data_IF_637801321502
#
_entry.id   IF_637801321502
#
_cell.length_a   1.000
_cell.length_b   1.000
_cell.length_c   1.000
_cell.angle_alpha   90.00
_cell.angle_beta   90.00
_cell.angle_gamma   90.00
#
_symmetry.space_group_name_H-M   'P 1'
#
loop_
_entity.id
_entity.type
_entity.pdbx_description
1 polymer ?
#
# COMPACT_ATOMS: atom_id res chain seq x y z
N UNK A 1 -1.37 25.67 3.14
CA UNK A 1 -0.23 24.85 3.72
C UNK A 1 0.98 24.47 2.98
N UNK A 2 2.50 24.74 3.84
CA UNK A 2 3.45 23.84 3.14
C UNK A 2 3.41 22.45 2.97
N UNK A 3 3.56 21.54 2.27
CA UNK A 3 3.99 19.83 3.42
C UNK A 3 5.36 20.39 3.32
N UNK A 4 6.51 19.80 4.55
CA UNK A 4 7.69 19.13 4.27
C UNK A 4 7.89 18.11 4.05
N UNK A 5 8.85 17.43 3.65
CA UNK A 5 9.29 16.20 4.00
C UNK A 5 10.20 15.96 4.84
N UNK A 6 10.46 15.46 6.05
CA UNK A 6 11.35 15.07 7.30
C UNK A 6 12.14 13.86 7.10
N UNK A 7 13.42 13.96 6.52
CA UNK A 7 14.35 12.77 6.35
C UNK A 7 14.44 12.30 7.83
N UNK A 8 14.43 11.19 7.65
CA UNK A 8 14.81 10.32 9.17
C UNK A 8 15.89 9.01 8.89
N UNK A 9 16.90 9.78 10.07
CA UNK A 9 17.85 8.71 9.81
C UNK A 9 17.82 7.49 9.80
N UNK A 10 18.24 6.54 9.27
CA UNK A 10 18.22 4.52 9.15
C UNK A 10 19.48 4.06 9.38
N UNK A 11 20.00 4.51 9.85
CA UNK A 11 21.71 3.74 9.91
C UNK A 11 21.37 3.63 11.43
N UNK A 12 20.96 2.38 11.51
CA UNK A 12 20.90 1.60 12.92
C UNK A 12 20.00 1.39 13.63
N UNK A 13 19.82 0.66 14.67
CA UNK A 13 18.49 -0.50 14.70
C UNK A 13 17.96 0.91 16.07
N UNK A 14 16.88 1.29 15.55
CA UNK A 14 15.60 2.30 16.07
C UNK A 14 15.27 1.93 17.71
N UNK A 15 15.37 0.74 17.80
CA UNK A 15 14.26 -0.31 18.81
C UNK A 15 14.46 -1.51 19.23
N UNK A 16 13.81 -2.30 19.76
CA UNK A 16 13.81 -3.46 20.15
C UNK A 16 12.62 -3.88 21.46
N UNK A 17 12.26 -4.95 20.94
CA UNK A 17 11.31 -5.56 21.72
C UNK A 17 12.12 -6.33 23.04
N UNK A 18 11.73 -7.02 24.06
CA UNK A 18 12.31 -7.32 25.30
C UNK A 18 12.53 -8.91 24.78
N UNK A 19 13.67 -9.18 25.72
CA UNK A 19 13.96 -10.94 24.75
C UNK A 19 13.53 -11.75 25.68
N UNK A 20 12.20 -11.63 25.77
CA UNK A 20 11.34 -12.85 26.20
C UNK A 20 11.19 -14.28 25.42
N UNK A 21 11.24 -15.49 25.92
CA UNK A 21 11.15 -17.06 25.55
C UNK A 21 9.61 -17.09 25.30
N UNK A 22 8.70 -16.35 25.96
CA UNK A 22 7.25 -16.25 25.60
C UNK A 22 7.23 -15.27 24.20
N UNK A 23 6.72 -15.52 23.26
CA UNK A 23 6.44 -14.74 21.52
C UNK A 23 5.24 -14.05 22.06
N UNK A 24 4.91 -14.37 22.74
CA UNK A 24 3.68 -12.76 23.46
C UNK A 24 4.23 -12.13 24.43
N UNK A 25 5.20 -12.29 25.24
CA UNK A 25 5.94 -11.74 26.48
C UNK A 25 7.22 -10.83 25.57
N UNK A 26 7.53 -11.06 24.35
CA UNK A 26 8.68 -10.61 23.36
C UNK A 26 8.04 -9.03 23.31
N UNK A 27 6.51 -9.02 22.68
CA UNK A 27 5.87 -7.85 22.71
C UNK A 27 5.08 -7.34 23.52
N UNK A 28 5.57 -7.00 24.59
CA UNK A 28 4.99 -6.00 25.99
C UNK A 28 5.26 -4.71 25.51
N UNK A 29 6.78 -4.70 25.18
CA UNK A 29 6.75 -3.11 25.43
C UNK A 29 7.71 -2.81 23.92
N UNK A 30 7.69 -1.94 23.33
CA UNK A 30 9.14 -2.02 22.80
C UNK A 30 10.03 -0.45 23.04
N UNK A 31 11.37 -0.52 23.26
CA UNK A 31 12.01 0.33 23.69
C UNK A 31 12.94 0.99 22.78
N UNK A 32 13.15 1.72 22.87
CA UNK A 32 13.87 3.29 22.00
C UNK A 32 15.45 3.15 22.32
N UNK A 33 16.43 2.65 21.80
CA UNK A 33 17.36 2.70 21.88
C UNK A 33 18.43 4.06 22.07
N UNK A 34 18.98 3.79 22.57
CA UNK A 34 19.87 4.95 23.48
C UNK A 34 20.62 5.83 22.24
N UNK A 35 20.94 5.49 21.56
CA UNK A 35 21.59 5.45 19.65
C UNK A 35 21.48 5.71 19.13
N UNK A 36 20.18 5.73 18.71
CA UNK A 36 19.05 6.08 17.99
C UNK A 36 18.77 7.70 18.13
N UNK A 37 19.99 8.40 18.86
CA UNK A 37 19.43 9.65 18.80
C UNK A 37 18.84 10.90 17.67
N UNK A 38 19.51 10.84 16.61
CA UNK A 38 19.81 11.18 15.18
C UNK A 38 17.77 11.62 15.04
N UNK A 39 17.43 9.96 14.80
CA UNK A 39 16.19 9.42 14.64
C UNK A 39 15.25 9.65 15.59
N UNK A 40 15.56 9.86 16.51
CA UNK A 40 14.31 10.39 17.65
C UNK A 40 14.57 11.94 17.38
N UNK A 41 15.76 12.90 17.20
CA UNK A 41 15.66 14.19 17.35
C UNK A 41 14.61 14.45 16.32
N UNK A 42 14.50 13.61 14.72
CA UNK A 42 13.69 13.98 13.56
C UNK A 42 12.34 13.46 14.11
N UNK A 43 12.11 12.45 14.99
CA UNK A 43 10.70 11.87 14.92
C UNK A 43 9.99 12.72 16.38
N UNK A 44 10.54 13.33 17.42
CA UNK A 44 9.90 13.87 18.26
C UNK A 44 8.91 14.82 18.28
N UNK A 45 9.59 16.02 16.94
CA UNK A 45 8.65 16.96 16.46
C UNK A 45 7.34 16.43 16.33
N UNK A 46 7.26 15.08 15.15
CA UNK A 46 6.05 14.73 14.46
C UNK A 46 5.43 13.93 15.54
N UNK A 47 5.70 13.59 16.26
CA UNK A 47 4.83 12.80 17.86
C UNK A 47 4.05 13.58 18.90
N UNK A 48 5.06 15.56 19.00
CA UNK A 48 4.98 16.11 19.62
C UNK A 48 3.22 16.64 18.40
N UNK A 49 3.72 16.74 17.43
CA UNK A 49 2.66 17.48 16.21
C UNK A 49 1.21 15.96 16.42
N UNK A 50 1.21 15.03 16.46
CA UNK A 50 0.43 14.05 16.47
C UNK A 50 -0.64 14.30 17.55
N UNK A 51 0.42 14.87 18.76
CA UNK A 51 -0.88 14.65 19.95
C UNK A 51 -1.47 16.06 19.83
N UNK A 52 -0.85 17.39 19.18
CA UNK A 52 -1.38 18.58 19.49
C UNK A 52 -2.02 19.33 18.71
N UNK A 53 -2.01 18.40 17.31
CA UNK A 53 -2.57 19.06 15.66
C UNK A 53 -3.96 18.29 15.83
N UNK A 54 -4.70 18.45 14.34
CA UNK A 54 -5.30 17.80 14.07
C UNK A 54 -5.13 17.68 12.38
N UNK A 55 -4.08 18.27 11.91
CA UNK A 55 -3.95 17.64 10.97
C UNK A 55 -3.00 16.40 11.19
N UNK A 56 -3.00 15.44 9.89
CA UNK A 56 -2.00 14.57 10.30
C UNK A 56 -0.67 14.50 9.70
N UNK A 57 -0.01 13.30 10.00
CA UNK A 57 1.56 13.06 9.47
C UNK A 57 1.55 11.91 8.92
N UNK A 58 2.37 12.09 7.34
CA UNK A 58 2.34 10.95 6.77
C UNK A 58 3.79 9.67 7.24
N UNK A 59 3.96 8.75 7.61
CA UNK A 59 4.74 8.33 8.11
C UNK A 59 5.28 6.76 7.24
N UNK A 60 6.45 5.66 6.78
CA UNK A 60 6.60 4.55 6.34
C UNK A 60 6.30 3.66 7.56
N UNK A 61 5.67 2.29 6.45
CA UNK A 61 5.24 1.07 7.06
C UNK A 61 6.56 0.08 6.51
N UNK A 62 6.42 -0.96 7.33
CA UNK A 62 6.70 -2.13 6.16
C UNK A 62 5.66 -2.70 4.86
N UNK A 63 4.40 -1.74 4.99
CA UNK A 63 3.76 -2.46 4.06
C UNK A 63 3.63 -1.07 2.60
N UNK A 64 2.91 0.01 3.38
CA UNK A 64 2.55 1.60 2.45
C UNK A 64 2.83 2.65 3.50
N UNK A 65 2.90 3.52 3.35
CA UNK A 65 3.29 4.82 4.04
C UNK A 65 1.80 5.23 4.48
N UNK A 66 1.26 5.35 5.86
CA UNK A 66 0.16 5.46 6.62
C UNK A 66 0.07 6.88 6.48
N UNK A 67 -1.23 7.57 6.77
CA UNK A 67 -1.44 8.89 7.40
C UNK A 67 -1.70 9.05 8.38
N UNK A 68 -1.13 8.66 9.68
CA UNK A 68 -1.59 8.65 10.77
C UNK A 68 -1.87 10.20 11.37
N UNK A 69 -2.99 10.09 12.61
CA UNK A 69 -3.27 10.73 13.50
C UNK A 69 -4.30 9.88 15.10
N UNK A 70 -3.65 10.54 15.71
CA UNK A 70 -4.27 10.51 17.50
C UNK A 70 -5.76 9.74 17.44
N UNK A 71 -5.59 8.47 17.23
CA UNK A 71 -6.97 7.55 17.46
C UNK A 71 -8.44 7.97 18.18
N UNK A 72 -7.58 8.69 19.29
CA UNK A 72 -8.43 9.34 20.26
C UNK A 72 -9.03 10.10 20.51
N UNK A 73 -8.34 11.21 19.31
CA UNK A 73 -9.27 12.39 18.89
C UNK A 73 -9.95 13.04 17.30
N UNK A 74 -11.09 12.85 17.73
CA UNK A 74 -12.34 13.26 16.86
C UNK A 74 -11.88 14.05 15.68
N UNK A 75 -11.44 15.28 16.25
CA UNK A 75 -10.76 16.49 15.25
C UNK A 75 -9.80 15.88 14.23
N UNK A 76 -8.62 15.15 15.11
CA UNK A 76 -7.31 14.18 14.27
C UNK A 76 -8.24 13.29 12.93
N UNK A 77 -8.78 12.41 13.75
CA UNK A 77 -9.43 11.41 12.84
C UNK A 77 -9.77 12.35 11.62
N UNK A 78 -10.78 12.95 12.07
CA UNK A 78 -11.23 13.90 10.39
C UNK A 78 -10.44 14.67 9.85
N UNK A 79 -9.48 15.33 10.58
CA UNK A 79 -8.31 15.42 9.58
C UNK A 79 -7.87 14.41 8.35
N UNK A 80 -7.36 13.58 8.91
CA UNK A 80 -7.12 12.22 7.77
C UNK A 80 -8.60 12.10 6.50
N UNK A 81 -9.85 12.30 6.87
CA UNK A 81 -10.61 11.97 6.18
C UNK A 81 -10.40 13.66 5.09
N UNK A 82 -10.80 14.35 6.23
CA UNK A 82 -10.07 15.96 5.16
C UNK A 82 -9.19 15.68 4.11
N UNK A 83 -8.20 15.02 4.60
CA UNK A 83 -6.67 15.39 3.67
C UNK A 83 -6.96 14.28 2.19
N UNK A 84 -7.94 13.02 2.36
CA UNK A 84 -7.50 12.02 1.57
C UNK A 84 -8.95 12.36 0.72
N UNK A 85 -9.51 13.21 0.56
CA UNK A 85 -11.07 12.87 0.50
C UNK A 85 -11.69 11.88 0.47
N UNK A 86 -11.60 10.52 1.59
CA UNK A 86 -12.12 9.70 1.65
C UNK A 86 -13.67 9.55 2.40
N UNK A 87 -14.49 9.09 2.22
CA UNK A 87 -15.87 8.82 2.84
C UNK A 87 -15.93 7.84 4.43
N UNK A 88 -16.40 8.96 5.27
CA UNK A 88 -16.28 8.92 6.65
C UNK A 88 -17.20 7.61 6.97
N UNK A 89 -17.58 7.22 5.70
CA UNK A 89 -18.14 5.32 6.28
C UNK A 89 -17.48 3.91 5.98
N UNK A 90 -15.90 4.62 5.86
CA UNK A 90 -15.11 3.67 5.86
C UNK A 90 -13.85 3.59 6.98
N UNK A 91 -13.90 2.66 7.61
CA UNK A 91 -13.20 2.59 8.88
C UNK A 91 -11.84 2.49 8.51
N UNK A 92 -11.33 2.57 10.03
CA UNK A 92 -9.65 3.17 9.93
C UNK A 92 -8.85 1.88 10.71
N UNK A 93 -7.38 1.70 10.33
CA UNK A 93 -6.68 0.60 11.04
C UNK A 93 -6.02 1.32 12.08
N UNK A 94 -6.03 1.21 13.40
CA UNK A 94 -4.93 1.60 14.56
C UNK A 94 -4.35 1.11 14.36
N UNK A 95 -3.12 1.84 14.52
CA UNK A 95 -1.58 1.44 14.99
C UNK A 95 -1.39 1.43 16.37
N UNK A 96 -0.63 0.31 16.86
CA UNK A 96 0.24 0.36 18.45
C UNK A 96 1.74 0.06 18.29
N UNK A 97 2.26 0.58 19.09
CA UNK A 97 3.84 0.34 19.47
C UNK A 97 3.94 -1.33 20.21
N UNK A 98 2.84 -1.65 20.82
CA UNK A 98 2.93 -2.97 21.67
C UNK A 98 1.83 -3.56 22.70
N UNK A 99 1.91 -4.60 22.93
CA UNK A 99 0.64 -5.22 23.84
C UNK A 99 0.80 -3.79 24.68
N UNK A 100 1.47 -3.71 25.40
CA UNK A 100 0.39 -2.77 26.54
C UNK A 100 0.04 -1.46 26.64
N UNK A 101 -0.11 -1.00 25.07
CA UNK A 101 -0.31 0.09 24.46
C UNK A 101 -1.74 -0.33 23.81
N UNK A 102 -1.85 -1.38 23.59
CA UNK A 102 -3.17 -2.45 23.23
C UNK A 102 -4.38 -2.82 24.13
N UNK A 103 -3.66 -2.99 25.18
CA UNK A 103 -4.41 -3.54 26.29
C UNK A 103 -4.90 -2.56 27.53
N UNK A 104 -3.93 -1.15 27.10
CA UNK A 104 -5.11 0.30 27.96
C UNK A 104 -5.63 0.47 27.03
N UNK A 105 -5.63 0.19 25.21
CA UNK A 105 -7.15 1.07 24.67
C UNK A 105 -8.03 -0.09 24.94
N UNK A 106 -7.89 -1.59 25.02
CA UNK A 106 -9.03 -2.32 25.61
C UNK A 106 -9.04 -2.28 26.91
N UNK A 107 -9.08 -1.70 27.46
CA UNK A 107 -9.37 -1.58 29.28
C UNK A 107 -9.18 -2.14 30.19
N UNK A 108 -8.36 -3.40 29.62
CA UNK A 108 -7.97 -4.14 30.42
C UNK A 108 -6.76 -4.46 30.91
N UNK A 109 -6.71 -4.18 32.60
CA UNK A 109 -5.75 -3.95 33.30
C UNK A 109 -5.65 -5.30 33.62
N UNK A 110 -4.85 -6.43 33.52
CA UNK A 110 -4.70 -7.51 34.24
C UNK A 110 -4.78 -8.92 33.39
N UNK A 111 -6.35 -8.77 32.26
CA UNK A 111 -6.87 -9.70 31.61
C UNK A 111 -6.27 -9.69 30.07
N UNK A 112 -5.98 -10.87 29.58
CA UNK A 112 -5.48 -10.34 28.06
C UNK A 112 -6.75 -10.19 27.36
N UNK A 113 -7.54 -9.06 27.04
CA UNK A 113 -8.52 -8.95 26.17
C UNK A 113 -8.79 -9.68 24.82
N UNK A 114 -7.30 -9.82 24.40
CA UNK A 114 -7.34 -10.67 22.52
C UNK A 114 -7.70 -11.42 22.83
N UNK A 115 -9.08 -11.90 22.25
CA UNK A 115 -9.21 -13.00 21.98
C UNK A 115 -8.83 -14.21 21.80
N UNK A 116 -8.62 -15.58 22.50
CA UNK A 116 -7.37 -16.57 22.42
C UNK A 116 -7.21 -17.10 21.07
N UNK A 117 -8.33 -17.09 20.42
CA UNK A 117 -8.09 -17.28 19.07
C UNK A 117 -6.92 -16.43 18.08
N UNK A 118 -6.66 -15.47 18.35
CA UNK A 118 -5.51 -14.45 17.33
C UNK A 118 -4.66 -14.52 18.15
N UNK A 119 -4.39 -14.80 19.14
CA UNK A 119 -3.01 -15.70 19.67
C UNK A 119 -1.93 -15.99 18.40
N UNK A 120 -1.93 -17.07 18.00
CA UNK A 120 -1.22 -17.92 17.22
C UNK A 120 -1.03 -16.84 16.09
N UNK A 121 -1.85 -16.56 15.69
CA UNK A 121 -1.39 -15.40 15.00
C UNK A 121 -0.51 -14.06 15.23
N UNK A 122 -0.86 -13.09 16.47
CA UNK A 122 -0.45 -12.25 17.38
C UNK A 122 1.18 -12.91 17.11
N UNK A 123 1.22 -13.73 18.01
CA UNK A 123 2.76 -14.99 18.09
C UNK A 123 3.92 -14.72 17.04
N UNK A 124 2.87 -15.29 15.77
CA UNK A 124 3.65 -15.87 14.68
C UNK A 124 3.92 -14.44 13.74
N UNK A 125 3.18 -12.70 13.48
CA UNK A 125 2.76 -12.21 12.74
C UNK A 125 3.17 -10.92 12.93
N UNK A 126 2.72 -10.73 14.50
CA UNK A 126 3.28 -9.64 14.69
C UNK A 126 4.71 -9.14 15.76
N UNK A 127 5.32 -7.86 15.06
CA UNK A 127 5.20 -6.93 14.70
C UNK A 127 5.27 -7.41 12.91
N UNK A 128 4.35 -7.07 12.06
CA UNK A 128 4.50 -7.25 10.57
C UNK A 128 2.85 -6.60 10.22
N UNK A 129 2.86 -7.29 8.66
CA UNK A 129 1.79 -7.13 7.57
C UNK A 129 0.36 -7.81 8.01
N UNK A 130 0.12 -7.95 9.45
CA UNK A 130 -1.23 -8.48 9.64
C UNK A 130 -2.33 -7.59 10.33
N UNK A 131 -3.39 -7.27 9.87
CA UNK A 131 -4.24 -6.29 11.15
C UNK A 131 -5.51 -7.51 11.41
N UNK A 132 -6.17 -7.71 12.64
CA UNK A 132 -6.97 -8.02 13.50
C UNK A 132 -7.87 -7.52 13.84
N UNK A 133 -9.33 -7.97 13.70
CA UNK A 133 -10.19 -7.32 14.21
C UNK A 133 -10.46 -7.99 15.69
N UNK A 134 -10.58 -6.75 16.69
CA UNK A 134 -11.06 -6.61 17.97
C UNK A 134 -12.57 -5.99 18.60
N UNK A 135 -13.34 -6.31 19.04
CA UNK A 135 -14.25 -5.94 19.61
C UNK A 135 -14.10 -4.00 20.03
N UNK A 136 -14.92 -3.30 19.68
CA UNK A 136 -14.56 -1.74 20.46
C UNK A 136 -15.18 -1.77 21.57
N UNK A 137 -14.12 -1.17 22.92
CA UNK A 137 -14.33 -1.41 24.12
C UNK A 137 -15.82 -0.26 23.96
N UNK A 138 -16.81 -1.10 25.49
CA UNK A 138 -17.26 0.63 26.18
C UNK A 138 -17.25 0.62 27.50
N UNK A 139 -16.69 1.93 27.80
CA UNK A 139 -17.10 3.06 26.88
C UNK A 139 -15.58 3.05 25.89
N UNK A 140 -15.87 3.52 24.67
CA UNK A 140 -14.62 3.40 23.25
C UNK A 140 -13.76 4.54 23.74
N UNK A 141 -12.51 4.34 23.94
CA UNK A 141 -10.86 4.86 23.87
C UNK A 141 -11.56 5.83 22.45
N UNK A 142 -11.52 5.09 21.17
CA UNK A 142 -11.38 5.55 20.38
C UNK A 142 -12.45 6.93 19.48
N UNK A 143 -12.01 7.66 18.73
CA UNK A 143 -12.66 8.66 18.13
C UNK A 143 -13.79 7.78 17.39
N UNK A 144 -15.26 8.07 17.46
CA UNK A 144 -16.21 6.94 16.39
C UNK A 144 -15.99 7.24 14.84
N UNK A 145 -15.21 8.35 14.81
CA UNK A 145 -14.51 8.03 13.08
C UNK A 145 -13.72 7.09 12.84
N UNK A 146 -13.19 6.71 13.53
CA UNK A 146 -12.16 5.22 13.54
C UNK A 146 -12.89 4.20 13.10
N UNK A 147 -14.04 3.93 13.91
CA UNK A 147 -14.58 2.43 13.48
C UNK A 147 -15.85 2.80 12.56
N UNK A 148 -16.10 4.17 12.50
CA UNK A 148 -17.43 4.83 11.32
C UNK A 148 -18.38 3.75 11.89
N UNK A 149 -18.59 3.62 13.48
CA UNK A 149 -20.15 3.37 13.73
C UNK A 149 -20.34 1.95 13.89
N UNK A 150 -19.05 0.96 13.32
CA UNK A 150 -18.77 -0.54 13.94
C UNK A 150 -18.88 -0.93 15.28
N UNK A 151 -19.31 -1.99 15.73
CA UNK A 151 -18.97 -2.97 16.98
C UNK A 151 -17.66 -3.26 16.88
N UNK A 152 -16.43 -2.98 16.16
CA UNK A 152 -15.63 -3.48 16.14
C UNK A 152 -14.28 -2.49 15.19
N UNK A 153 -13.52 -2.86 16.03
CA UNK A 153 -11.75 -1.89 15.15
C UNK A 153 -11.08 -2.97 14.24
N UNK A 154 -10.56 -2.81 13.70
CA UNK A 154 -9.01 -2.81 12.86
C UNK A 154 -7.68 -2.34 13.98
N UNK A 155 -7.12 -3.25 14.39
CA UNK A 155 -5.85 -3.07 14.90
C UNK A 155 -4.27 -3.55 14.22
N UNK A 156 -3.27 -2.91 14.36
CA UNK A 156 -1.97 -3.56 13.91
C UNK A 156 -0.99 -3.13 14.36
N UNK A 157 0.43 -4.25 14.80
CA UNK A 157 1.29 -3.19 15.69
C UNK A 157 2.47 -3.92 13.79
N UNK A 158 2.98 -2.34 13.33
CA UNK A 158 3.97 -2.70 12.34
C UNK A 158 5.24 -2.97 12.36
N UNK A 159 5.60 -3.94 11.64
CA UNK A 159 7.34 -4.42 12.05
C UNK A 159 8.07 -2.97 11.34
N UNK A 160 7.83 -1.96 11.24
CA UNK A 160 8.83 -1.13 10.70
C UNK A 160 9.14 -0.27 12.38
N UNK A 161 10.24 -0.26 12.42
CA UNK A 161 10.85 0.31 13.59
C UNK A 161 10.66 1.97 13.88
N UNK A 162 10.90 2.56 12.98
CA UNK A 162 10.73 4.03 12.58
C UNK A 162 8.73 4.40 12.76
N UNK A 163 8.08 3.64 12.54
CA UNK A 163 6.80 3.50 12.61
C UNK A 163 6.45 2.77 14.40
N UNK A 164 7.00 2.15 14.77
CA UNK A 164 6.92 1.52 16.09
C UNK A 164 7.15 2.40 17.24
N UNK A 165 8.45 3.63 16.51
CA UNK A 165 9.06 4.37 17.59
C UNK A 165 8.29 5.81 17.80
N UNK A 166 7.94 6.42 16.34
CA UNK A 166 6.80 7.33 16.23
C UNK A 166 5.99 7.44 17.09
N UNK A 167 5.15 6.19 17.61
CA UNK A 167 4.16 5.41 17.93
C UNK A 167 4.37 5.67 19.29
N UNK A 168 5.63 5.35 19.66
CA UNK A 168 6.04 5.44 21.42
C UNK A 168 6.36 6.69 21.86
N UNK A 169 6.72 7.16 20.76
CA UNK A 169 7.30 9.20 21.42
C UNK A 169 5.92 10.09 21.30
N UNK A 170 4.67 9.58 20.45
CA UNK A 170 3.65 10.22 20.76
C UNK A 170 2.73 9.53 21.58
N UNK A 171 2.90 8.73 22.30
CA UNK A 171 2.23 7.78 23.33
C UNK A 171 0.55 7.79 23.26
N UNK A 172 0.67 7.47 22.15
CA UNK A 172 -1.20 7.65 21.84
C UNK A 172 -1.10 6.51 20.40
N UNK A 173 -2.11 5.83 20.46
CA UNK A 173 -2.51 4.87 19.25
C UNK A 173 -3.15 5.67 18.01
N UNK A 174 -2.60 5.29 16.86
CA UNK A 174 -1.82 6.29 15.86
C UNK A 174 -3.22 5.31 14.82
N UNK A 175 -4.44 6.14 13.86
CA UNK A 175 -5.31 5.76 13.45
C UNK A 175 -4.71 6.23 11.98
N UNK A 176 -4.06 5.19 10.86
CA UNK A 176 -3.61 5.37 9.86
C UNK A 176 -3.90 4.46 8.52
N UNK A 177 -4.91 4.83 7.85
CA UNK A 177 -4.85 4.36 6.65
C UNK A 177 -3.62 4.76 6.13
N UNK A 178 -4.38 3.92 4.30
CA UNK A 178 -2.46 4.48 3.57
C UNK A 178 -2.23 5.92 3.28
N UNK A 179 -1.40 6.80 2.71
CA UNK A 179 -1.06 7.46 2.48
C UNK A 179 -1.46 8.36 1.15
N UNK A 180 -2.18 7.65 0.65
CA UNK A 180 -3.17 8.62 -0.64
C UNK A 180 -3.90 9.33 -1.12
N UNK A 181 -4.11 10.49 -1.79
CA UNK A 181 -5.38 10.45 -2.18
C UNK A 181 -6.23 9.56 -2.57
N UNK A 182 -8.00 9.53 -2.19
CA UNK A 182 -8.67 8.42 -2.60
C UNK A 182 -8.52 8.11 -3.79
N UNK A 183 -9.01 6.55 -4.04
CA UNK A 183 -8.84 6.03 -5.35
C UNK A 183 -7.61 5.57 -5.91
N UNK A 184 -6.68 6.43 -5.40
CA UNK A 184 -5.27 6.53 -6.41
C UNK A 184 -4.57 5.06 -5.83
N UNK A 185 -3.88 4.78 -6.54
CA UNK A 185 -2.76 3.13 -5.74
C UNK A 185 -2.33 3.94 -4.59
N UNK A 186 -1.88 2.89 -3.33
CA UNK A 186 -0.67 3.10 -2.46
C UNK A 186 0.46 3.67 -2.34
N UNK A 187 0.83 4.70 -1.61
CA UNK A 187 2.22 5.13 -1.70
C UNK A 187 2.72 3.80 -1.03
N UNK A 188 4.37 3.92 -1.36
CA UNK A 188 5.14 3.04 -0.81
C UNK A 188 6.54 3.99 -0.60
N UNK A 189 6.72 5.36 -1.62
CA UNK A 189 7.98 6.01 -0.96
C UNK A 189 7.18 7.45 -0.55
N UNK A 190 7.87 8.60 0.19
CA UNK A 190 7.77 9.71 0.64
C UNK A 190 7.38 10.65 -0.38
N UNK A 191 7.61 10.31 -1.91
CA UNK A 191 7.34 11.34 -2.95
C UNK A 191 5.88 10.58 -3.61
N UNK A 192 5.72 9.66 -3.19
CA UNK A 192 4.13 9.46 -3.79
C UNK A 192 3.20 9.78 -2.97
N UNK A 193 3.97 10.03 -1.73
CA UNK A 193 2.42 10.69 -0.83
C UNK A 193 2.68 12.02 -0.65
N UNK A 194 4.04 12.88 -1.71
CA UNK A 194 3.80 14.50 -1.70
C UNK A 194 3.60 14.34 -3.14
N UNK A 195 3.49 13.30 -3.54
CA UNK A 195 2.27 13.97 -4.96
C UNK A 195 0.76 13.81 -4.88
N UNK A 196 0.71 13.06 -4.02
CA UNK A 196 -0.67 13.38 -3.83
C UNK A 196 -1.55 14.12 -2.45
N UNK A 197 -0.82 14.62 -1.81
CA UNK A 197 -1.05 14.80 -0.37
C UNK A 197 -0.35 16.90 -0.33
N UNK A 198 0.65 17.30 -0.97
CA UNK A 198 0.96 18.58 -1.40
C UNK A 198 -0.05 19.26 -0.56
N UNK A 199 0.29 20.21 0.13
CA UNK A 199 -0.88 21.58 0.45
C UNK A 199 -2.19 20.71 1.45
N UNK A 200 -2.39 19.56 1.32
CA UNK A 200 -3.26 18.74 1.99
C UNK A 200 -2.99 18.62 3.43
N UNK A 201 -1.33 18.03 3.82
CA UNK A 201 -0.89 17.46 5.01
C UNK A 201 0.50 18.57 5.09
N UNK A 202 0.74 18.80 6.61
CA UNK A 202 2.09 19.44 6.91
C UNK A 202 3.65 19.24 6.78
N UNK A 203 3.21 17.50 7.15
CA UNK A 203 4.37 16.69 7.04
C UNK A 203 4.39 14.76 6.88
N UNK A 204 5.34 14.93 6.17
CA UNK A 204 6.14 13.17 5.36
C UNK A 204 7.36 13.34 6.43
N UNK A 205 6.66 12.35 6.82
CA UNK A 205 8.46 11.50 7.53
C UNK A 205 8.81 10.54 6.76
N UNK A 206 10.30 10.98 5.95
CA UNK A 206 10.70 9.68 5.24
C UNK A 206 11.79 9.13 5.58
N UNK A 207 11.75 7.74 5.31
CA UNK A 207 12.40 6.73 5.85
C UNK A 207 12.54 5.65 4.84
N UNK A 208 12.77 6.12 3.45
CA UNK A 208 12.77 5.04 2.68
C UNK A 208 12.15 4.53 1.68
N UNK A 209 12.00 3.56 0.91
CA UNK A 209 10.79 2.42 0.08
C UNK A 209 10.18 1.35 1.02
N UNK A 210 8.53 0.97 1.12
CA UNK A 210 8.45 0.13 1.60
C UNK A 210 9.14 -1.38 1.07
N UNK A 211 8.68 -2.16 1.85
CA UNK A 211 9.89 -3.83 1.72
C UNK A 211 8.49 -4.84 0.95
N UNK A 212 7.35 -4.61 1.43
CA UNK A 212 6.41 -5.25 1.08
C UNK A 212 5.44 -4.98 0.13
N UNK A 213 5.02 -3.74 -0.21
CA UNK A 213 4.53 -3.13 -1.21
C UNK A 213 2.65 -3.26 -1.64
N UNK A 214 2.66 -4.23 -0.45
CA UNK A 214 0.88 -4.45 -0.44
C UNK A 214 0.68 -3.95 0.69
N UNK A 215 -0.70 -3.70 1.20
CA UNK A 215 -1.17 -3.55 2.73
C UNK A 215 -1.45 -4.62 3.24
N UNK A 216 -1.58 -4.60 4.56
CA UNK A 216 -1.75 -5.52 5.37
C UNK A 216 -2.89 -6.53 5.54
N UNK A 217 -2.71 -7.97 5.44
CA UNK A 217 -3.89 -8.64 5.73
C UNK A 217 -4.50 -8.37 6.52
N UNK A 218 -6.02 -8.15 6.24
CA UNK A 218 -6.90 -8.13 7.73
C UNK A 218 -8.50 -9.45 7.49
N UNK A 219 -7.83 -9.73 8.58
CA UNK A 219 -9.08 -10.81 9.23
C UNK A 219 -9.58 -10.84 10.32
N UNK A 220 -10.63 -11.31 10.01
CA UNK A 220 -11.92 -11.33 11.33
C UNK A 220 -12.30 -12.77 11.81
N UNK A 221 -11.59 -13.15 13.30
CA UNK A 221 -11.90 -14.41 14.38
C UNK A 221 -12.61 -13.84 15.36
N UNK A 222 -13.31 -12.61 15.26
CA UNK A 222 -14.53 -12.56 15.74
C UNK A 222 -15.71 -13.83 15.40
N UNK A 223 -16.11 -13.94 14.23
CA UNK A 223 -16.74 -15.00 13.54
C UNK A 223 -16.50 -16.70 13.55
N UNK A 224 -17.35 -17.22 13.29
CA UNK A 224 -16.80 -18.85 12.94
C UNK A 224 -18.00 -19.33 12.07
N UNK A 225 -16.85 -19.41 10.33
CA UNK A 225 -15.28 -19.86 10.95
C UNK A 225 -14.26 -18.05 10.40
N UNK A 226 -13.59 -17.89 11.19
CA UNK A 226 -12.87 -16.60 10.70
C UNK A 226 -12.54 -16.48 9.26
N UNK A 227 -12.47 -15.15 8.79
CA UNK A 227 -12.38 -14.86 7.64
C UNK A 227 -11.02 -13.67 7.52
N UNK A 228 -10.81 -14.04 6.08
CA UNK A 228 -9.86 -12.86 5.54
C UNK A 228 -10.90 -12.31 4.68
N UNK A 229 -11.14 -10.46 5.14
CA UNK A 229 -11.05 -9.30 5.32
C UNK A 229 -10.87 -8.80 3.48
N UNK A 230 -9.39 -9.23 3.65
CA UNK A 230 -8.21 -8.29 2.49
C UNK A 230 -7.18 -9.23 2.51
N UNK A 231 -6.71 -9.61 1.23
CA UNK A 231 -5.65 -9.97 0.94
C UNK A 231 -4.46 -9.23 1.44
N UNK A 232 -3.29 -9.89 1.88
CA UNK A 232 -2.07 -8.47 2.19
C UNK A 232 -0.75 -9.33 2.39
N UNK A 233 0.07 -9.03 3.04
CA UNK A 233 1.11 -9.17 3.17
C UNK A 233 1.57 -10.59 4.02
N UNK A 234 0.36 -11.68 4.55
CA UNK A 234 0.18 -12.78 4.73
C UNK A 234 -0.59 -13.88 3.93
N UNK A 235 -0.32 -14.67 3.54
CA UNK A 235 -0.94 -15.75 2.81
C UNK A 235 -1.62 -16.03 3.49
N UNK A 236 -3.18 -16.83 2.72
CA UNK A 236 -4.09 -17.93 3.83
C UNK A 236 -3.91 -18.79 4.13
N UNK A 237 -3.20 -19.45 3.16
CA UNK A 237 -2.30 -20.53 3.66
C UNK A 237 -1.68 -20.58 5.04
N UNK A 238 -0.48 -19.38 5.29
CA UNK A 238 0.08 -19.40 6.15
C UNK A 238 -0.73 -19.05 7.34
N UNK A 239 -1.81 -18.37 7.51
CA UNK A 239 -2.82 -18.33 8.48
C UNK A 239 -3.51 -19.38 8.61
N UNK A 240 -3.89 -20.46 7.76
CA UNK A 240 -4.45 -22.09 7.57
C UNK A 240 -3.27 -23.07 8.92
N UNK A 241 -1.93 -22.47 8.51
CA UNK A 241 -0.71 -23.56 9.40
C UNK A 241 -1.46 -23.10 10.98
N UNK A 242 -2.20 -21.85 11.35
CA UNK A 242 -1.89 -21.48 12.91
C UNK A 242 -2.92 -21.93 13.73
N UNK A 243 -3.08 -22.21 14.83
CA UNK A 243 -4.43 -23.18 15.70
C UNK A 243 -4.98 -21.93 15.71
N UNK A 244 -7.05 -22.53 15.22
CA UNK A 244 -7.59 -21.50 15.00
C UNK A 244 -8.26 -20.89 14.07
N UNK A 245 -6.92 -20.84 12.98
CA UNK A 245 -7.41 -20.63 11.18
C UNK A 245 -7.42 -21.66 10.82
N UNK A 246 -7.40 -23.03 11.12
CA UNK A 246 -7.18 -24.03 9.89
C UNK A 246 -8.44 -24.26 8.95
N UNK A 247 -9.37 -23.54 9.12
CA UNK A 247 -11.13 -23.41 8.32
C UNK A 247 -10.88 -22.15 8.04
N UNK A 248 -9.93 -21.02 8.15
CA UNK A 248 -10.22 -19.44 7.57
C UNK A 248 -10.62 -19.87 6.05
N UNK A 249 -11.61 -18.87 5.61
CA UNK A 249 -12.02 -18.51 4.50
C UNK A 249 -12.08 -17.13 3.77
N UNK A 250 -12.27 -16.85 2.73
CA UNK A 250 -11.95 -16.03 1.91
C UNK A 250 -13.32 -15.43 2.03
N UNK A 251 -13.46 -13.65 2.45
CA UNK A 251 -14.76 -13.14 2.43
C UNK A 251 -14.35 -11.80 1.81
N UNK A 252 -13.52 -11.47 0.83
CA UNK A 252 -13.37 -10.83 0.10
C UNK A 252 -13.75 -10.99 -1.44
N UNK A 253 -13.96 -10.37 -2.41
CA UNK A 253 -13.83 -10.31 -3.59
C UNK A 253 -13.08 -9.52 -4.64
N UNK A 254 -12.69 -9.81 -6.02
CA UNK A 254 -12.10 -9.07 -7.08
C UNK A 254 -12.07 -7.72 -7.44
N UNK A 255 -13.84 -7.50 -7.13
CA UNK A 255 -14.03 -6.29 -7.06
C UNK A 255 -14.58 -5.81 -6.46
N UNK A 256 -14.53 -4.53 -6.32
CA UNK A 256 -15.61 -3.58 -5.30
C UNK A 256 -16.39 -3.70 -5.24
N UNK A 257 -17.06 -3.54 -3.78
CA UNK A 257 -18.50 -4.03 -3.07
C UNK A 257 -19.67 -3.09 -3.78
N UNK A 258 -20.50 -3.12 -4.87
CA UNK A 258 -21.68 -2.21 -4.98
C UNK A 258 -22.37 -2.71 -3.98
N UNK A 259 -22.57 -2.00 -2.96
CA UNK A 259 -23.73 -2.30 -1.98
C UNK A 259 -23.87 -1.11 -0.93
N UNK A 260 -25.39 -1.12 -0.67
CA UNK A 260 -25.04 0.13 0.46
C UNK A 260 -24.55 -0.53 1.88
N UNK A 261 -24.29 -1.37 2.18
CA UNK A 261 -24.04 -1.93 3.37
C UNK A 261 -22.32 -1.37 3.75
N UNK A 262 -22.12 -0.61 4.94
CA UNK A 262 -20.92 -0.14 5.46
C UNK A 262 -20.00 -1.11 5.32
N UNK A 263 -18.98 -0.96 4.90
CA UNK A 263 -17.38 -2.05 5.05
C UNK A 263 -17.04 -2.25 6.22
N UNK A 264 -16.75 -3.42 6.55
CA UNK A 264 -16.08 -4.31 8.19
C UNK A 264 -14.44 -3.71 8.12
N UNK A 265 -13.80 -3.74 7.16
CA UNK A 265 -12.82 -3.24 6.63
C UNK A 265 -12.42 -2.71 5.55
N UNK A 266 -11.06 -1.67 5.78
CA UNK A 266 -10.64 -0.93 4.70
C UNK A 266 -10.63 -1.52 3.56
N UNK A 267 -10.96 -1.33 2.43
CA UNK A 267 -10.82 -1.98 1.11
C UNK A 267 -11.51 -2.69 0.18
N UNK A 268 -12.49 -2.81 0.94
CA UNK A 268 -14.21 -3.92 0.62
C UNK A 268 -15.08 -2.83 -0.79
N UNK A 269 -15.56 -1.88 -0.51
CA UNK A 269 -16.44 -1.39 -0.99
C UNK A 269 -16.12 -0.02 -2.14
N UNK A 270 -15.02 0.61 -1.99
CA UNK A 270 -14.62 1.47 -3.57
C UNK A 270 -13.64 1.15 -4.21
N UNK A 271 -13.90 2.08 -4.98
CA UNK A 271 -12.43 1.61 -6.09
C UNK A 271 -11.57 2.23 -5.37
N UNK A 272 -10.14 1.50 -5.48
CA UNK A 272 -9.41 1.48 -4.61
C UNK A 272 -8.29 1.18 -5.58
N UNK A 273 -6.93 1.72 -6.05
CA UNK A 273 -6.09 1.50 -6.80
C UNK A 273 -5.97 1.50 -7.72
N UNK A 274 -6.77 2.83 -8.53
CA UNK A 274 -7.09 3.18 -10.26
C UNK A 274 -5.96 4.10 -10.31
N UNK A 275 -4.87 4.28 -10.85
CA UNK A 275 -3.84 5.19 -11.83
C UNK A 275 -4.81 6.18 -12.75
N UNK A 276 -4.67 7.01 -13.24
CA UNK A 276 -5.56 7.66 -14.51
C UNK A 276 -5.51 7.29 -15.86
N UNK A 277 -4.12 6.05 -15.99
CA UNK A 277 -3.83 5.56 -16.98
C UNK A 277 -5.11 4.36 -17.59
N UNK A 278 -5.73 3.82 -18.12
CA UNK A 278 -6.36 2.71 -18.43
C UNK A 278 -5.42 1.39 -18.38
N UNK A 279 -5.56 0.53 -17.43
CA UNK A 279 -5.26 -0.41 -16.70
C UNK A 279 -5.53 -1.46 -17.82
N UNK A 280 -4.90 -2.48 -18.48
CA UNK A 280 -5.26 -3.39 -18.97
C UNK A 280 -4.84 -4.79 -18.57
N UNK A 281 -5.16 -5.51 -18.14
CA UNK A 281 -4.73 -6.50 -17.07
C UNK A 281 -4.72 -7.58 -17.85
N UNK A 282 -3.42 -8.64 -18.31
CA UNK A 282 -4.03 -10.00 -18.82
C UNK A 282 -3.46 -11.06 -17.87
N UNK A 283 -4.42 -11.69 -17.45
CA UNK A 283 -4.55 -12.97 -16.66
C UNK A 283 -3.20 -13.80 -17.18
N UNK A 284 -3.29 -14.87 -16.35
CA UNK A 284 -1.65 -15.76 -16.57
C UNK A 284 -2.68 -16.65 -17.44
N UNK A 285 -4.09 -16.92 -16.82
CA UNK A 285 -4.70 -17.73 -17.64
C UNK A 285 -5.16 -17.70 -19.22
N UNK A 286 -5.05 -16.05 -19.58
CA UNK A 286 -4.99 -15.65 -21.08
C UNK A 286 -3.79 -16.21 -21.91
N UNK A 287 -4.33 -17.38 -22.85
CA UNK A 287 -2.60 -18.12 -23.42
C UNK A 287 -2.65 -17.17 -24.56
N UNK A 288 -3.66 -16.78 -25.07
CA UNK A 288 -3.56 -15.76 -26.52
C UNK A 288 -2.30 -14.42 -26.11
N UNK A 289 -2.34 -14.07 -25.01
CA UNK A 289 -1.66 -12.87 -24.09
C UNK A 289 -0.30 -13.76 -23.43
N UNK A 290 0.13 -14.47 -23.81
CA UNK A 290 1.15 -15.39 -23.43
C UNK A 290 2.69 -14.71 -24.37
N UNK A 291 2.60 -14.38 -25.06
CA UNK A 291 3.65 -14.22 -25.58
C UNK A 291 3.83 -12.08 -25.39
N UNK A 292 2.76 -11.96 -25.12
CA UNK A 292 2.64 -10.13 -25.06
C UNK A 292 1.28 -9.75 -25.18
N UNK A 293 1.13 -8.44 -25.29
CA UNK A 293 -0.11 -8.09 -25.90
C UNK A 293 -0.06 -8.23 -27.23
N UNK A 294 -1.63 -8.37 -27.42
CA UNK A 294 -1.81 -8.91 -28.47
C UNK A 294 -2.48 -8.16 -29.57
N UNK A 295 -2.47 -8.25 -30.82
CA UNK A 295 -2.72 -7.25 -32.28
C UNK A 295 -3.47 -6.57 -31.75
N UNK A 296 -5.04 -6.83 -31.61
CA UNK A 296 -5.97 -5.97 -31.15
C UNK A 296 -5.91 -4.94 -29.98
N UNK A 297 -5.33 -5.01 -29.01
CA UNK A 297 -4.90 -3.86 -28.15
C UNK A 297 -3.83 -3.38 -28.60
N UNK A 298 -2.58 -3.81 -29.10
CA UNK A 298 -1.41 -3.12 -29.55
C UNK A 298 -2.20 -2.09 -31.26
N UNK A 299 -3.09 -2.16 -32.04
CA UNK A 299 -3.95 -1.57 -32.90
C UNK A 299 -4.88 -1.04 -32.26
N UNK A 300 -5.06 -0.82 -31.44
CA UNK A 300 -6.41 0.43 -30.53
C UNK A 300 -5.05 1.64 -29.83
N UNK A 301 -3.88 1.28 -29.80
CA UNK A 301 -3.08 2.18 -29.37
C UNK A 301 -2.78 2.80 -30.15
N UNK A 302 -2.29 2.23 -31.39
CA UNK A 302 -1.79 3.10 -32.86
C UNK A 302 -2.88 3.73 -33.58
N UNK A 303 -4.16 3.20 -33.52
CA UNK A 303 -5.65 3.37 -34.54
C UNK A 303 -5.83 5.09 -33.69
N UNK A 304 -5.88 5.14 -32.22
CA UNK A 304 -6.25 6.65 -31.46
C UNK A 304 -5.63 7.38 -32.14
N UNK A 305 -4.23 7.55 -32.32
CA UNK A 305 -3.41 8.34 -33.24
C UNK A 305 -4.36 9.39 -34.66
N UNK A 306 -5.43 8.83 -35.38
CA UNK A 306 -5.98 9.11 -36.39
C UNK A 306 -7.94 9.49 -36.21
N UNK A 307 -7.99 9.87 -34.79
CA UNK A 307 -9.00 10.38 -34.86
C UNK A 307 -9.82 10.27 -33.44
N UNK A 308 -10.35 11.41 -33.26
CA UNK A 308 -11.40 11.84 -32.20
C UNK A 308 -11.23 12.62 -31.29
N UNK A 309 -11.03 13.79 -31.33
CA UNK A 309 -11.05 15.21 -30.65
C UNK A 309 -9.90 16.41 -30.93
N UNK A 310 -10.42 17.39 -31.00
CA UNK A 310 -9.57 18.76 -30.82
C UNK A 310 -7.91 18.66 -30.51
N UNK A 311 -7.41 18.08 -31.86
CA UNK A 311 -6.07 18.90 -32.07
C UNK A 311 -6.18 19.44 -33.41
N UNK A 312 -5.83 20.38 -33.45
CA UNK A 312 -5.25 21.26 -35.05
C UNK A 312 -3.60 21.41 -34.78
N UNK A 313 -3.39 20.48 -36.08
CA UNK A 313 -1.90 20.56 -36.44
C UNK A 313 -1.00 19.80 -34.96
N UNK A 314 -1.09 18.95 -34.74
CA UNK A 314 -0.11 17.60 -34.53
C UNK A 314 -0.87 16.24 -33.85
N UNK A 315 -0.37 15.34 -34.52
CA UNK A 315 -1.04 14.00 -33.95
C UNK A 315 -0.58 13.91 -32.79
N UNK A 316 -1.07 13.48 -31.73
CA UNK A 316 -1.12 13.52 -30.15
C UNK A 316 -0.38 12.23 -30.07
N UNK A 317 0.91 12.30 -29.65
CA UNK A 317 1.38 10.84 -29.48
C UNK A 317 1.22 10.60 -28.51
N UNK A 318 1.10 9.05 -28.14
CA UNK A 318 0.69 8.39 -27.43
C UNK A 318 1.62 7.78 -26.28
N UNK A 319 1.72 7.31 -24.98
CA UNK A 319 2.44 7.30 -24.28
C UNK A 319 2.07 6.04 -23.42
N UNK A 320 2.48 4.67 -23.83
CA UNK A 320 2.26 3.20 -23.35
C UNK A 320 3.08 2.68 -22.02
N UNK A 321 2.31 2.51 -21.16
CA UNK A 321 3.25 1.62 -20.07
C UNK A 321 3.11 0.41 -20.15
N UNK A 322 4.16 -0.46 -19.96
CA UNK A 322 4.42 -2.23 -19.80
C UNK A 322 4.63 -2.80 -18.48
N UNK A 323 3.96 -3.19 -17.79
CA UNK A 323 4.92 -3.31 -16.65
C UNK A 323 4.82 -5.38 -16.58
N UNK A 324 6.26 -6.16 -16.70
CA UNK A 324 6.18 -7.18 -17.20
C UNK A 324 6.73 -7.67 -15.93
N UNK A 325 6.09 -8.94 -15.99
CA UNK A 325 6.36 -9.88 -14.75
C UNK A 325 7.24 -11.13 -15.02
N UNK A 326 6.34 -12.49 -14.95
CA UNK A 326 6.92 -13.47 -15.44
C UNK A 326 7.18 -13.74 -16.71
N UNK A 327 5.92 -13.63 -17.56
CA UNK A 327 5.78 -14.35 -18.85
C UNK A 327 6.37 -12.95 -19.94
N UNK A 328 6.24 -12.03 -20.00
CA UNK A 328 6.25 -11.12 -20.76
C UNK A 328 7.47 -10.76 -21.24
N UNK A 329 8.00 -10.69 -22.38
CA UNK A 329 9.50 -9.95 -22.60
C UNK A 329 9.32 -9.07 -22.76
N UNK A 330 10.46 -7.94 -23.02
CA UNK A 330 10.42 -5.96 -22.92
C UNK A 330 9.66 -5.91 -23.99
N UNK A 331 9.09 -4.71 -24.01
CA UNK A 331 7.93 -4.23 -25.04
C UNK A 331 6.75 -5.13 -25.23
N UNK A 332 6.60 -6.06 -24.52
CA UNK A 332 5.43 -6.87 -24.67
C UNK A 332 5.03 -7.24 -25.85
N UNK A 333 6.18 -7.86 -26.65
CA UNK A 333 5.45 -7.54 -28.63
C UNK A 333 5.48 -6.18 -29.67
N UNK A 334 5.13 -5.49 -28.40
CA UNK A 334 5.14 -4.03 -29.49
C UNK A 334 6.12 -3.65 -30.28
N UNK A 335 5.50 -3.64 -31.39
CA UNK A 335 6.99 -2.89 -32.59
C UNK A 335 7.24 -1.45 -31.67
N UNK A 336 8.31 -1.29 -31.03
CA UNK A 336 9.35 -0.41 -30.89
C UNK A 336 10.65 -0.35 -31.17
N UNK A 337 11.53 1.34 -31.47
CA UNK A 337 12.62 1.22 -31.26
C UNK A 337 13.41 0.68 -30.34
N UNK A 338 14.94 0.23 -30.11
CA UNK A 338 15.45 -0.98 -29.33
C UNK A 338 15.61 0.26 -28.46
N UNK A 339 14.78 -0.40 -26.74
CA UNK A 339 14.54 -0.35 -26.15
C UNK A 339 15.66 0.14 -25.09
N UNK A 340 16.09 1.88 -24.41
CA UNK A 340 17.33 1.63 -23.29
C UNK A 340 17.07 2.20 -22.34
N UNK A 341 17.99 1.77 -21.76
CA UNK A 341 17.47 2.19 -19.71
C UNK A 341 17.75 3.38 -19.70
N UNK A 342 16.68 3.90 -19.01
CA UNK A 342 16.40 5.58 -19.13
C UNK A 342 16.75 5.72 -17.54
N UNK A 343 18.15 5.88 -17.67
CA UNK A 343 18.93 6.00 -16.21
C UNK A 343 18.34 7.64 -15.32
N UNK A 344 17.74 8.17 -16.33
CA UNK A 344 17.49 9.68 -15.71
C UNK A 344 16.07 9.58 -14.94
N UNK A 345 15.54 8.55 -15.08
CA UNK A 345 14.41 8.55 -14.12
C UNK A 345 14.32 7.08 -12.86
N UNK A 346 15.53 6.62 -13.32
CA UNK A 346 16.03 5.81 -11.89
C UNK A 346 16.25 6.29 -10.71
N UNK A 347 16.51 7.45 -10.22
CA UNK A 347 17.05 8.56 -10.07
C UNK A 347 16.66 10.19 -9.64
N UNK A 348 15.40 10.41 -9.18
CA UNK A 348 14.65 11.68 -8.98
C UNK A 348 14.78 11.72 -7.70
N UNK A 349 15.97 11.97 -6.35
CA UNK A 349 15.92 12.65 -5.36
C UNK A 349 17.63 13.07 -5.21
N UNK A 350 17.83 14.02 -6.02
CA UNK A 350 19.04 14.86 -6.34
C UNK A 350 19.13 15.92 -4.98
N UNK A 351 18.46 15.80 -3.81
CA UNK A 351 18.64 16.38 -2.84
C UNK A 351 19.10 15.68 -1.16
N UNK A 352 18.86 14.72 -1.50
CA UNK A 352 19.37 13.52 -0.32
C UNK A 352 20.39 12.58 -0.07
N UNK A 353 21.84 12.55 0.30
CA UNK A 353 22.72 12.03 -0.66
C UNK A 353 22.83 10.82 -0.37
N UNK A 354 21.84 9.86 -0.25
CA UNK A 354 21.67 8.67 -0.32
C UNK A 354 20.30 8.37 -1.46
N UNK A 355 20.90 7.50 -2.42
CA UNK A 355 20.01 6.98 -3.62
C UNK A 355 18.87 5.77 -2.97
N UNK A 356 17.37 6.17 -3.22
CA UNK A 356 16.52 5.50 -3.09
C UNK A 356 16.61 4.52 -4.20
N UNK A 357 17.03 3.48 -4.39
CA UNK A 357 16.89 2.60 -5.46
C UNK A 357 15.59 2.22 -6.13
N UNK A 358 15.14 2.70 -6.97
CA UNK A 358 13.82 2.00 -7.79
C UNK A 358 13.78 0.67 -7.58
N UNK A 359 12.82 -0.24 -7.04
CA UNK A 359 13.26 -1.85 -6.91
C UNK A 359 12.99 -2.69 -8.16
N UNK A 360 13.01 -1.50 -9.70
CA UNK A 360 13.03 -2.24 -11.20
C UNK A 360 13.59 -1.23 -11.45
N UNK A 361 14.11 -2.09 -13.18
CA UNK A 361 14.49 -0.99 -14.20
C UNK A 361 13.31 -0.67 -14.79
N UNK A 362 13.69 0.21 -15.59
CA UNK A 362 13.02 1.45 -16.34
C UNK A 362 13.62 1.43 -17.89
N UNK A 363 12.97 0.90 -18.83
CA UNK A 363 13.48 0.83 -20.14
C UNK A 363 12.16 1.57 -21.05
N UNK A 364 13.08 2.16 -21.55
CA UNK A 364 12.69 3.01 -23.07
C UNK A 364 12.45 3.20 -24.18
N UNK A 365 11.32 3.23 -25.37
CA UNK A 365 11.22 3.23 -26.64
C UNK A 365 10.61 4.43 -27.35
N UNK A 366 10.91 4.25 -28.59
CA UNK A 366 9.67 5.18 -29.49
C UNK A 366 8.72 3.53 -29.73
N UNK A 367 7.51 3.97 -30.04
CA UNK A 367 6.33 2.98 -30.48
C UNK A 367 6.53 3.16 -31.57
N UNK A 368 6.29 2.46 -32.68
CA UNK A 368 6.31 2.62 -34.00
C UNK A 368 5.18 1.57 -34.73
N UNK A 369 4.44 2.22 -36.13
CA UNK A 369 3.75 1.84 -36.40
C UNK A 369 3.87 0.76 -37.78
N UNK A 370 2.77 0.07 -38.36
CA UNK A 370 3.31 -1.05 -39.23
C UNK A 370 4.62 -0.42 -40.72
N UNK A 371 4.08 0.71 -40.73
CA UNK A 371 5.66 1.68 -41.52
C UNK A 371 6.36 1.89 -40.92
N UNK A 372 6.67 1.58 -40.01
CA UNK A 372 7.66 2.32 -38.98
C UNK A 372 7.64 3.56 -38.54
N UNK A 373 6.78 4.05 -38.95
CA UNK A 373 6.73 5.25 -38.24
C UNK A 373 6.86 5.60 -36.84
N UNK A 374 7.27 6.99 -35.85
CA UNK A 374 7.01 6.86 -34.78
C UNK A 374 5.53 7.54 -34.42
N UNK A 375 4.69 6.72 -33.60
CA UNK A 375 3.07 7.23 -32.89
C UNK A 375 3.54 7.22 -31.57
N UNK A 376 4.24 6.92 -31.02
CA UNK A 376 4.57 7.45 -29.52
C UNK A 376 5.65 7.05 -28.98
N UNK A 377 5.24 6.77 -27.72
CA UNK A 377 6.61 6.18 -26.53
C UNK A 377 5.99 4.61 -25.86
N UNK A 378 7.00 4.43 -25.56
CA UNK A 378 6.83 2.76 -24.46
C UNK A 378 7.79 3.03 -23.58
N UNK A 379 6.72 2.88 -22.21
CA UNK A 379 7.97 2.36 -21.16
C UNK A 379 7.58 1.08 -20.24
N UNK A 380 8.74 0.55 -20.66
CA UNK A 380 8.72 -0.94 -20.05
C UNK A 380 9.33 -1.02 -18.73
N UNK A 381 8.80 -1.77 -17.76
CA UNK A 381 9.11 -1.74 -16.58
C UNK A 381 9.07 -3.23 -15.93
N UNK A 382 10.22 -4.03 -15.56
CA UNK A 382 10.85 -5.17 -15.31
C UNK A 382 10.19 -5.47 -14.24
N UNK A 383 9.48 -5.84 -13.26
CA UNK A 383 9.33 -6.19 -11.99
C UNK A 383 10.05 -7.44 -11.16
N UNK A 384 10.46 -8.59 -12.16
CA UNK A 384 11.03 -9.48 -11.91
C UNK A 384 10.29 -10.62 -11.99
N UNK A 385 10.67 -11.64 -11.29
CA UNK A 385 9.77 -12.88 -11.09
C UNK A 385 9.91 -13.89 -9.86
N UNK A 386 10.28 -12.74 -8.97
CA UNK A 386 9.94 -13.39 -7.64
C UNK A 386 8.48 -12.59 -7.14
N UNK A 387 7.81 -13.13 -6.65
CA UNK A 387 6.46 -12.71 -6.09
C UNK A 387 6.28 -11.26 -5.44
N UNK A 388 7.74 -11.48 -4.42
CA UNK A 388 7.50 -10.42 -3.92
C UNK A 388 8.32 -9.01 -4.12
N UNK A 389 9.35 -9.00 -5.07
CA UNK A 389 10.05 -8.04 -5.83
C UNK A 389 8.43 -7.69 -6.47
N UNK A 390 7.89 -8.22 -7.47
CA UNK A 390 6.38 -7.95 -8.26
C UNK A 390 5.98 -7.18 -6.88
N UNK A 391 5.24 -7.61 -5.91
CA UNK A 391 4.14 -6.98 -4.81
C UNK A 391 4.89 -5.73 -4.45
N UNK A 392 6.13 -5.66 -4.21
CA UNK A 392 7.12 -3.83 -3.91
C UNK A 392 7.11 -3.72 -4.86
N UNK A 393 7.89 -3.83 -6.22
CA UNK A 393 7.60 -2.74 -7.52
C UNK A 393 5.70 -2.42 -7.90
N UNK A 394 5.06 -3.23 -7.84
CA UNK A 394 3.95 -2.77 -8.13
C UNK A 394 3.15 -1.82 -8.35
N UNK A 395 2.73 -1.14 -7.38
CA UNK A 395 2.14 0.64 -6.84
C UNK A 395 3.28 1.49 -7.60
N UNK A 396 4.48 1.61 -7.13
CA UNK A 396 5.36 2.45 -7.56
C UNK A 396 5.30 2.33 -9.06
N UNK A 397 5.48 1.07 -10.20
CA UNK A 397 5.43 1.24 -11.28
C UNK A 397 3.92 1.70 -11.54
N UNK A 398 2.91 1.32 -11.17
CA UNK A 398 1.61 2.05 -11.86
C UNK A 398 1.56 3.75 -11.61
N UNK A 399 2.54 3.86 -10.55
CA UNK A 399 2.56 5.76 -10.45
C UNK A 399 3.38 6.24 -10.91
N UNK A 400 4.11 5.60 -11.09
CA UNK A 400 5.36 6.21 -12.33
C UNK A 400 4.76 6.53 -13.23
N UNK A 401 4.24 5.25 -13.93
CA UNK A 401 3.62 5.30 -15.25
C UNK A 401 2.86 6.59 -15.24
N UNK A 402 1.79 6.61 -14.55
CA UNK A 402 0.66 7.66 -14.01
C UNK A 402 1.08 9.20 -14.24
N UNK A 403 2.91 9.09 -13.61
CA UNK A 403 3.39 10.69 -13.33
C UNK A 403 4.16 10.82 -14.63
N UNK A 404 4.60 9.92 -15.50
CA UNK A 404 5.04 9.97 -16.83
C UNK A 404 3.69 10.27 -17.81
N UNK A 405 2.85 9.98 -17.56
CA UNK A 405 1.51 10.52 -18.17
C UNK A 405 1.05 9.39 -19.73
N UNK A 406 1.59 7.91 -18.98
CA UNK A 406 0.87 6.89 -19.77
C UNK A 406 -0.55 7.21 -19.75
N UNK A 407 -0.88 7.28 -21.07
CA UNK A 407 -2.58 7.14 -21.72
C UNK A 407 -2.85 5.47 -21.54
N UNK A 408 -2.06 4.25 -21.80
CA UNK A 408 -2.64 3.22 -21.21
C UNK A 408 -1.09 2.27 -20.13
N UNK A 409 -1.83 1.24 -19.69
CA UNK A 409 -0.94 0.16 -18.60
C UNK A 409 -1.16 -0.48 -19.23
N UNK A 410 -0.73 -1.36 -19.84
CA UNK A 410 -0.58 -2.93 -20.18
C UNK A 410 0.28 -3.62 -18.43
N UNK A 411 -0.46 -5.03 -18.10
CA UNK A 411 0.24 -5.41 -16.82
C UNK A 411 0.08 -6.80 -16.90
N UNK A 412 1.08 -7.64 -17.48
CA UNK A 412 1.38 -8.87 -17.33
C UNK A 412 0.84 -9.85 -15.52
N UNK A 413 0.02 -10.62 -15.58
CA UNK A 413 -0.64 -10.99 -14.39
C UNK A 413 0.10 -12.17 -14.10
N UNK A 414 -0.01 -12.68 -12.46
CA UNK A 414 0.82 -13.79 -12.34
C UNK A 414 -0.31 -14.75 -11.88
N UNK A 415 0.32 -16.05 -11.44
CA UNK A 415 -0.76 -16.98 -11.17
C UNK A 415 -0.80 -16.65 -9.53
N UNK A 416 -1.78 -16.87 -9.25
CA UNK A 416 -2.19 -16.10 -7.63
C UNK A 416 -2.83 -17.47 -6.70
N UNK A 417 -2.23 -18.63 -7.13
CA UNK A 417 -2.96 -20.01 -6.23
C UNK A 417 -2.43 -19.79 -4.82
N UNK A 418 -0.65 -19.30 -4.70
CA UNK A 418 -0.76 -19.38 -3.36
C UNK A 418 0.09 -18.17 -2.84
N UNK A 419 -0.10 -17.68 -1.32
CA UNK A 419 0.70 -16.48 -0.77
C UNK A 419 0.07 -15.09 -1.29
N UNK A 420 1.27 -14.38 -1.25
CA UNK A 420 0.90 -12.96 -1.77
C UNK A 420 0.75 -12.34 -2.70
N UNK A 421 0.99 -13.34 -3.88
CA UNK A 421 0.44 -13.33 -5.00
C UNK A 421 -1.15 -12.93 -5.29
N UNK A 422 -1.92 -13.56 -4.48
CA UNK A 422 -3.58 -13.38 -4.45
C UNK A 422 -3.39 -11.51 -4.07
N UNK A 423 -2.30 -11.28 -3.22
CA UNK A 423 -2.76 -10.17 -3.02
C UNK A 423 -2.30 -9.00 -3.91
N UNK A 424 -1.46 -9.01 -4.56
CA UNK A 424 -0.84 -8.43 -6.06
C UNK A 424 -2.30 -8.49 -6.99
N UNK A 425 -2.52 -9.60 -7.11
CA UNK A 425 -3.83 -9.60 -8.16
C UNK A 425 -5.01 -9.29 -7.95
N UNK A 426 -5.61 -9.29 -6.79
CA UNK A 426 -6.69 -8.52 -6.16
C UNK A 426 -6.58 -7.20 -6.50
N UNK A 427 -5.30 -6.68 -6.10
CA UNK A 427 -4.98 -4.87 -6.79
C UNK A 427 -5.08 -5.03 -7.69
N UNK A 428 -4.30 -5.49 -9.07
CA UNK A 428 -4.47 -5.15 -9.62
C UNK A 428 -5.87 -5.36 -10.77
N UNK A 429 -6.33 -6.98 -10.31
CA UNK A 429 -7.82 -7.30 -10.72
C UNK A 429 -8.74 -5.35 -10.16
N UNK A 430 -8.82 -4.92 -9.43
CA UNK A 430 -8.99 -3.68 -8.78
C UNK A 430 -8.61 -2.37 -9.61
N UNK A 431 -7.58 -2.37 -9.82
CA UNK A 431 -6.85 -1.64 -11.03
C UNK A 431 -7.29 -1.48 -12.38
N UNK A 432 -7.46 -2.77 -12.62
CA UNK A 432 -7.66 -2.41 -14.16
C UNK A 432 -8.98 -2.32 -14.49
N UNK A 433 -8.93 -1.40 -15.67
CA UNK A 433 -10.39 -1.02 -16.66
C UNK A 433 -10.95 -2.10 -17.40
N UNK A 434 -9.86 -2.87 -18.01
CA UNK A 434 -10.33 -4.25 -18.82
C UNK A 434 -9.12 -5.38 -18.43
N UNK A 435 -9.72 -6.90 -18.33
CA UNK A 435 -9.30 -7.70 -18.02
C UNK A 435 -9.41 -8.85 -19.34
N UNK A 436 -7.74 -9.71 -19.77
CA UNK A 436 -8.14 -10.63 -20.66
C UNK A 436 -7.44 -11.61 -19.58
N UNK A 437 -8.75 -12.68 -19.77
CA UNK A 437 -8.98 -13.78 -19.15
C UNK A 437 -9.24 -15.11 -19.77
#
# INVERSE_FOLDING_TARGET
>A
MNTRVVAVPHKGILGSFDDSKDPLGRLEHWHIHRDARDAVAALEPAAEYLRTKDTPVAFPTETVYGLGADATRSASVKGIYSAKGRPSDNPLIVHVCDLDMLRTLLGSRGQDAIPARYQSLVKKFWPGPLTILLPNPDPSPLAPEVTAGLDSFGVRMPSSPLALTLIKLAGVPLAAPSANASTKPSPTTAQHVKDDLNGRIEMILDGGSCQVGVESTVVDGLCDPPVVLRPGGVGIDELRSCPGWEHVVKAYKDQSEEGKAAPRAPGMKYKHYSPRARVVLYESSYENGRAGIVEADAEAVAATANGGTHAVNGTARKTVGVIRTKRWKPAAGLRCSKLRLDARRIGHSQQSGQHDEMPYDVCAGELQNEQGETVGQVFDIGLGQETRGIAQGLFSALRELDRWGADVIFVDGIDDELDIAAAVMNRLRKAASETRA
#
